data_IF_040234738432
#
_entry.id   IF_040234738432
#
_cell.length_a   1.000
_cell.length_b   1.000
_cell.length_c   1.000
_cell.angle_alpha   90.00
_cell.angle_beta   90.00
_cell.angle_gamma   90.00
#
_symmetry.space_group_name_H-M   'P 1'
#
loop_
_entity.id
_entity.type
_entity.pdbx_description
1 polymer ?
#
# COMPACT_ATOMS: atom_id res chain seq x y z
N UNK A 1 -21.66 24.27 -7.33
CA UNK A 1 -21.13 24.75 -6.06
C UNK A 1 -21.55 22.70 -5.23
N UNK A 2 -20.43 22.23 -5.56
CA UNK A 2 -20.78 20.71 -5.10
C UNK A 2 -19.56 20.17 -4.83
N UNK A 3 -18.61 20.97 -5.10
CA UNK A 3 -17.03 20.46 -4.29
C UNK A 3 -16.77 20.20 -2.84
N UNK A 4 -17.98 21.03 -2.19
CA UNK A 4 -17.81 21.39 -0.50
C UNK A 4 -18.32 20.41 0.29
N UNK A 5 -18.84 19.42 0.00
CA UNK A 5 -19.88 18.10 0.54
C UNK A 5 -18.82 16.94 0.65
N UNK A 6 -18.42 16.48 -0.08
CA UNK A 6 -17.42 15.47 -0.31
C UNK A 6 -16.37 15.76 1.06
N UNK A 7 -15.70 16.83 1.01
CA UNK A 7 -14.26 16.99 2.32
C UNK A 7 -14.88 16.38 3.68
N UNK A 8 -16.75 16.66 3.85
CA UNK A 8 -16.62 16.28 5.35
C UNK A 8 -16.83 14.67 5.67
N UNK A 9 -17.26 13.65 4.63
CA UNK A 9 -17.29 12.15 4.44
C UNK A 9 -15.60 12.07 5.04
N UNK A 10 -15.12 12.57 4.30
CA UNK A 10 -13.53 12.15 4.79
C UNK A 10 -12.84 12.29 6.20
N UNK A 11 -13.34 12.96 7.04
CA UNK A 11 -12.90 13.17 8.62
C UNK A 11 -13.01 11.77 9.34
N UNK A 12 -13.65 10.65 8.71
CA UNK A 12 -13.67 9.65 9.96
C UNK A 12 -12.84 8.18 9.24
N UNK A 13 -11.53 8.36 8.69
CA UNK A 13 -10.29 7.46 9.07
C UNK A 13 -9.44 7.55 9.68
N UNK A 14 -9.35 8.75 10.05
CA UNK A 14 -8.50 9.18 11.12
C UNK A 14 -8.67 8.88 12.39
N UNK A 15 -9.63 8.87 12.88
CA UNK A 15 -9.61 8.10 14.43
C UNK A 15 -9.56 7.01 14.66
N UNK A 16 -9.96 5.85 13.15
CA UNK A 16 -9.79 4.76 13.31
C UNK A 16 -8.23 4.31 13.01
N UNK A 17 -7.05 5.01 12.45
CA UNK A 17 -5.82 4.71 12.60
C UNK A 17 -5.21 4.87 14.04
N UNK A 18 -5.62 5.96 14.83
CA UNK A 18 -5.03 6.11 16.19
C UNK A 18 -5.87 5.03 17.36
N UNK A 19 -6.48 4.30 16.93
CA UNK A 19 -6.97 3.51 17.78
C UNK A 19 -5.67 2.31 17.59
N UNK A 20 -5.66 1.95 16.47
CA UNK A 20 -4.59 0.67 15.97
C UNK A 20 -3.37 0.85 17.12
N UNK A 21 -2.99 2.11 17.34
CA UNK A 21 -2.02 2.35 18.14
C UNK A 21 -1.34 2.13 19.81
N UNK A 22 -2.19 1.18 20.38
CA UNK A 22 -2.38 0.21 21.65
C UNK A 22 -1.99 -0.93 21.52
N UNK A 23 -0.91 -1.11 20.82
CA UNK A 23 -0.37 -2.77 21.76
C UNK A 23 1.47 -2.54 20.90
N UNK A 24 1.70 -2.97 22.23
CA UNK A 24 3.38 -2.78 22.31
C UNK A 24 3.49 -4.42 22.36
N UNK A 25 4.13 -4.95 21.33
CA UNK A 25 4.78 -6.13 21.21
C UNK A 25 5.36 -6.26 19.50
N UNK A 26 6.44 -6.85 19.49
CA UNK A 26 6.84 -7.14 18.38
C UNK A 26 6.77 -7.61 17.05
N UNK A 27 7.13 -6.98 15.68
CA UNK A 27 6.35 -6.92 14.68
C UNK A 27 5.66 -8.04 14.35
N UNK A 28 4.66 -8.29 13.90
CA UNK A 28 3.87 -9.85 14.20
C UNK A 28 3.70 -9.85 12.44
N UNK A 29 3.59 -11.19 12.00
CA UNK A 29 3.04 -11.43 10.41
C UNK A 29 2.05 -10.66 10.17
N UNK A 30 1.17 -10.31 11.29
CA UNK A 30 -0.24 -9.41 10.76
C UNK A 30 -0.09 -8.29 10.64
N UNK A 31 1.37 -7.44 10.34
CA UNK A 31 1.58 -6.14 9.93
C UNK A 31 2.50 -6.17 7.95
N UNK A 32 3.41 -6.97 8.06
CA UNK A 32 3.34 -7.78 7.07
C UNK A 32 1.95 -7.93 6.34
N UNK A 33 1.32 -9.07 6.30
CA UNK A 33 0.06 -9.44 6.07
C UNK A 33 -0.97 -8.19 5.67
N UNK A 34 -1.23 -7.30 6.48
CA UNK A 34 -1.99 -6.27 6.53
C UNK A 34 -1.09 -5.09 5.51
N UNK A 35 -0.01 -4.64 5.27
CA UNK A 35 0.26 -3.95 4.24
C UNK A 35 0.42 -4.71 2.96
N UNK A 36 0.38 -6.04 2.78
CA UNK A 36 0.60 -6.88 1.51
C UNK A 36 -0.76 -6.98 1.10
N UNK A 37 -1.86 -6.82 1.76
CA UNK A 37 -2.77 -6.78 1.46
C UNK A 37 -3.49 -5.80 1.32
N UNK A 38 -3.25 -4.60 1.40
CA UNK A 38 -3.71 -3.32 1.08
C UNK A 38 -3.24 -3.15 0.06
N UNK A 39 -1.89 -3.28 -0.72
CA UNK A 39 -0.97 -3.15 -1.96
C UNK A 39 -1.33 -4.18 -2.87
N UNK A 40 -2.17 -5.62 -2.77
CA UNK A 40 -2.65 -6.42 -3.33
C UNK A 40 -4.17 -5.27 -3.92
N UNK A 41 -4.21 -4.70 -2.84
CA UNK A 41 -5.90 -4.48 -2.88
C UNK A 41 -5.71 -2.84 -4.01
N UNK A 42 -4.48 -2.56 -3.79
CA UNK A 42 -4.15 -1.01 -4.89
C UNK A 42 -4.36 -2.05 -6.39
N UNK A 43 -3.41 -3.16 -6.38
CA UNK A 43 -3.49 -3.64 -7.89
C UNK A 43 -5.25 -3.98 -8.37
N UNK A 44 -5.45 -4.61 -7.42
CA UNK A 44 -7.11 -4.84 -7.96
C UNK A 44 -7.94 -3.60 -8.47
N UNK A 45 -7.71 -2.43 -7.92
CA UNK A 45 -8.37 -1.33 -7.81
C UNK A 45 -7.63 -0.92 -8.85
N UNK A 46 -6.84 -0.92 -9.30
CA UNK A 46 -5.95 -0.52 -10.77
C UNK A 46 -6.56 -1.22 -12.32
N UNK A 47 -6.69 -3.06 -12.12
CA UNK A 47 -7.21 -3.82 -13.02
C UNK A 47 -8.60 -3.87 -13.39
N UNK A 48 -9.13 -3.10 -12.19
CA UNK A 48 -10.92 -2.85 -12.47
C UNK A 48 -10.72 -1.72 -13.27
N UNK A 49 -9.83 -0.55 -12.98
CA UNK A 49 -9.88 1.07 -13.52
C UNK A 49 -9.98 0.62 -15.03
N UNK A 50 -9.18 -0.12 -15.58
CA UNK A 50 -8.15 -0.77 -16.66
C UNK A 50 -9.21 -1.61 -17.76
N UNK A 51 -10.08 -2.27 -17.28
CA UNK A 51 -11.00 -3.12 -17.39
C UNK A 51 -12.68 -2.08 -17.69
N UNK A 52 -12.99 -1.42 -17.01
CA UNK A 52 -13.74 -0.46 -17.23
C UNK A 52 -13.75 0.51 -17.50
N UNK A 53 -14.02 1.12 -19.00
CA UNK A 53 -13.99 2.37 -19.46
C UNK A 53 -15.29 3.31 -18.85
N UNK A 54 -16.55 2.12 -18.25
CA UNK A 54 -17.98 3.34 -18.35
C UNK A 54 -18.36 3.76 -17.10
N UNK A 55 -17.29 3.56 -16.33
CA UNK A 55 -17.65 4.29 -15.01
C UNK A 55 -16.06 4.66 -14.05
N UNK A 56 -15.70 5.47 -15.06
CA UNK A 56 -14.20 6.40 -14.78
C UNK A 56 -14.34 6.80 -12.92
N UNK A 57 -15.22 7.36 -12.81
CA UNK A 57 -15.16 8.06 -11.71
C UNK A 57 -15.72 7.30 -10.68
N UNK A 58 -15.88 5.77 -10.50
CA UNK A 58 -16.33 4.65 -9.33
C UNK A 58 -14.88 4.04 -9.68
N UNK A 59 -14.12 3.65 -10.27
CA UNK A 59 -12.60 3.31 -10.23
C UNK A 59 -11.84 4.32 -9.90
N UNK A 60 -11.88 5.43 -9.89
CA UNK A 60 -11.02 6.43 -9.07
C UNK A 60 -10.85 6.63 -7.96
N UNK A 61 -12.74 6.01 -7.42
CA UNK A 61 -12.63 6.38 -5.85
C UNK A 61 -12.22 5.26 -5.30
N UNK A 62 -12.17 4.03 -5.77
CA UNK A 62 -11.68 2.63 -5.44
C UNK A 62 -10.51 2.68 -5.26
N UNK A 63 -9.64 3.08 -6.33
CA UNK A 63 -8.20 2.95 -6.44
C UNK A 63 -7.74 4.44 -5.19
N UNK A 64 -8.38 5.48 -5.22
CA UNK A 64 -7.88 6.11 -4.00
C UNK A 64 -8.15 5.65 -2.68
N UNK A 65 -9.55 5.32 -2.76
CA UNK A 65 -9.75 4.20 -1.48
C UNK A 65 -8.67 3.53 -0.76
N UNK A 66 -8.14 2.68 -1.87
CA UNK A 66 -6.61 1.76 -1.99
C UNK A 66 -5.71 1.88 -0.98
N UNK A 67 -5.24 3.36 -2.10
CA UNK A 67 -4.05 4.11 -2.07
C UNK A 67 -4.16 4.59 -0.17
N UNK A 68 -5.38 5.30 0.02
CA UNK A 68 -4.88 5.89 1.51
C UNK A 68 -4.89 4.67 2.66
N UNK A 69 -5.61 3.49 2.19
CA UNK A 69 -5.64 2.53 3.29
C UNK A 69 -4.40 1.76 3.30
N UNK A 70 -3.29 1.44 2.02
CA UNK A 70 -2.07 1.29 1.99
C UNK A 70 -0.51 2.50 2.51
N UNK A 71 -1.12 3.49 2.24
CA UNK A 71 -0.81 4.37 3.06
C UNK A 71 -0.74 4.27 4.52
N UNK A 72 -1.43 3.63 5.22
CA UNK A 72 -2.23 4.13 6.59
C UNK A 72 -0.99 2.76 7.36
N UNK A 73 -1.59 1.90 6.26
CA UNK A 73 -0.54 0.29 6.91
C UNK A 73 0.56 0.75 6.40
N UNK A 74 1.19 1.27 5.60
CA UNK A 74 2.74 1.34 5.48
C UNK A 74 3.39 2.40 6.78
N UNK A 75 2.69 3.34 7.20
CA UNK A 75 2.71 4.27 8.06
C UNK A 75 3.22 3.61 9.61
N UNK A 76 1.84 2.85 9.80
CA UNK A 76 2.25 1.42 10.90
C UNK A 76 2.99 0.60 10.37
N UNK A 77 3.46 0.03 9.74
CA UNK A 77 4.76 -0.95 9.58
C UNK A 77 6.41 -0.11 9.68
N UNK A 78 5.91 1.06 9.43
CA UNK A 78 7.47 2.38 9.98
C UNK A 78 7.31 2.53 11.12
N UNK A 79 6.52 2.32 11.73
CA UNK A 79 6.40 2.96 13.23
C UNK A 79 6.71 2.02 14.33
N UNK A 80 6.28 0.69 14.04
CA UNK A 80 6.60 -0.73 14.51
C UNK A 80 7.75 -0.87 14.00
N UNK A 81 9.19 -0.45 14.77
CA UNK A 81 10.15 -0.34 15.09
C UNK A 81 10.74 -1.67 14.96
N UNK A 82 11.66 -2.12 13.51
CA UNK A 82 12.47 -2.91 13.51
C UNK A 82 13.47 -3.72 14.20
N UNK A 83 13.64 -3.41 15.41
CA UNK A 83 14.69 -3.79 16.34
C UNK A 83 15.07 -4.91 16.96
N UNK A 84 14.13 -6.12 16.51
CA UNK A 84 14.07 -7.11 17.65
C UNK A 84 14.68 -8.08 16.11
N UNK A 85 14.50 -7.43 15.33
CA UNK A 85 14.48 -8.66 13.84
C UNK A 85 16.43 -9.48 13.28
N UNK A 86 16.17 -10.28 13.28
CA UNK A 86 17.75 -10.32 12.68
C UNK A 86 17.94 -9.80 11.31
N UNK A 87 19.73 -9.31 11.30
CA UNK A 87 20.06 -8.37 10.66
C UNK A 87 19.66 -8.71 8.77
N UNK A 88 19.39 -10.40 8.77
CA UNK A 88 19.21 -10.90 7.22
C UNK A 88 17.49 -10.61 7.32
N UNK A 89 16.97 -10.40 7.87
CA UNK A 89 15.15 -10.38 8.01
C UNK A 89 14.96 -8.71 7.56
N UNK A 90 15.81 -7.73 8.53
CA UNK A 90 15.80 -6.43 8.46
C UNK A 90 16.09 -6.16 7.32
N UNK A 91 17.20 -6.67 6.48
CA UNK A 91 17.42 -5.82 5.28
C UNK A 91 16.23 -6.31 4.30
N UNK A 92 15.69 -7.34 3.96
CA UNK A 92 14.39 -7.95 3.33
C UNK A 92 13.18 -6.78 3.37
N UNK A 93 13.16 -6.58 5.04
CA UNK A 93 11.88 -5.91 5.51
C UNK A 93 12.01 -4.90 4.94
N UNK A 94 13.41 -3.92 5.06
CA UNK A 94 13.66 -2.51 4.59
C UNK A 94 12.89 -2.89 2.83
N UNK A 95 13.86 -3.51 2.64
CA UNK A 95 13.45 -3.54 0.73
C UNK A 95 12.42 -4.07 0.68
N UNK A 96 11.33 -4.60 0.91
CA UNK A 96 10.24 -4.93 1.17
C UNK A 96 9.48 -3.84 1.52
N UNK A 97 9.21 -2.45 1.82
CA UNK A 97 9.16 -1.37 2.66
C UNK A 97 9.12 0.20 1.45
N UNK A 98 10.30 -0.03 1.32
CA UNK A 98 10.74 0.49 0.30
C UNK A 98 9.71 0.35 -1.30
N UNK A 99 9.77 -0.87 -1.32
CA UNK A 99 9.02 -1.18 -2.83
C UNK A 99 7.42 -0.78 -2.60
N UNK A 100 7.13 -1.98 -1.72
CA UNK A 100 5.89 -0.95 -1.06
C UNK A 100 5.37 0.41 -1.26
N UNK A 101 6.31 1.46 -0.50
CA UNK A 101 6.35 2.62 -0.77
C UNK A 101 6.42 3.71 -2.56
N UNK A 102 7.32 2.42 -3.13
CA UNK A 102 7.52 2.99 -4.50
C UNK A 102 6.28 3.10 -5.54
N UNK A 103 5.81 2.11 -4.97
CA UNK A 103 4.11 1.36 -5.48
C UNK A 103 2.95 2.17 -4.95
N UNK A 104 2.78 2.52 -3.96
CA UNK A 104 1.68 3.52 -3.55
C UNK A 104 2.16 4.87 -4.35
N UNK A 105 3.17 5.37 -4.44
CA UNK A 105 3.46 6.75 -5.01
C UNK A 105 3.83 6.33 -6.41
N UNK A 106 3.88 5.69 -6.90
CA UNK A 106 3.81 5.56 -8.75
C UNK A 106 2.27 5.35 -8.73
N UNK A 107 1.53 4.72 -8.14
CA UNK A 107 0.04 4.61 -8.39
C UNK A 107 -0.58 6.19 -8.20
N UNK A 108 -0.20 6.59 -6.93
CA UNK A 108 -0.93 8.27 -6.86
C UNK A 108 -0.47 8.80 -8.34
N UNK A 109 0.47 8.87 -8.35
CA UNK A 109 1.12 9.55 -9.83
C UNK A 109 0.03 8.99 -11.20
N UNK A 110 -0.15 7.44 -11.25
CA UNK A 110 -0.55 7.50 -12.54
C UNK A 110 -2.39 7.45 -12.46
N UNK A 111 -2.67 7.53 -11.05
CA UNK A 111 -4.47 8.27 -10.58
C UNK A 111 -4.52 9.43 -10.85
N UNK A 112 -3.41 10.17 -10.54
CA UNK A 112 -3.45 11.60 -10.29
C UNK A 112 -3.30 12.15 -12.01
N UNK A 113 -2.67 11.41 -13.19
CA UNK A 113 -2.26 11.60 -14.50
C UNK A 113 -2.96 11.60 -15.34
N UNK A 114 -3.17 12.78 -16.59
CA UNK A 114 -3.83 13.10 -17.19
C UNK A 114 -3.30 11.83 -18.67
N UNK A 115 -1.87 11.48 -18.27
CA UNK A 115 -1.24 11.03 -19.84
C UNK A 115 -0.87 9.59 -18.59
N UNK A 116 -1.98 8.67 -18.61
CA UNK A 116 -2.18 7.19 -17.89
C UNK A 116 -1.23 6.16 -18.57
N UNK A 117 -1.42 6.37 -20.08
CA UNK A 117 -0.46 5.47 -21.12
C UNK A 117 1.17 5.11 -21.03
N UNK A 118 1.39 6.68 -20.46
CA UNK A 118 2.67 6.63 -20.13
C UNK A 118 3.40 6.01 -18.86
N UNK A 119 2.20 6.24 -17.63
CA UNK A 119 2.71 5.81 -16.50
C UNK A 119 2.66 3.94 -16.32
N UNK A 120 1.44 3.65 -17.06
CA UNK A 120 0.95 2.28 -16.97
C UNK A 120 2.34 1.22 -16.98
N UNK A 121 3.61 1.02 -17.71
CA UNK A 121 4.24 0.47 -17.97
C UNK A 121 5.32 0.76 -16.67
N UNK A 122 5.52 2.02 -16.39
CA UNK A 122 6.23 2.27 -14.67
C UNK A 122 5.46 1.26 -13.64
N UNK A 123 4.02 1.32 -13.22
CA UNK A 123 3.01 0.99 -12.43
C UNK A 123 3.44 -0.37 -12.54
N UNK A 124 3.20 -0.94 -13.58
CA UNK A 124 3.46 -3.08 -13.79
C UNK A 124 4.80 -2.88 -13.08
N UNK A 125 5.75 -2.15 -13.50
CA UNK A 125 6.97 -2.47 -13.13
C UNK A 125 7.42 -2.42 -11.64
N UNK A 126 6.43 -1.26 -11.00
CA UNK A 126 6.66 -1.50 -9.59
C UNK A 126 5.75 -1.98 -8.45
N UNK A 127 4.52 -2.92 -9.28
CA UNK A 127 4.16 -3.51 -8.78
C UNK A 127 5.01 -5.07 -9.07
N UNK A 128 5.58 -5.32 -9.93
CA UNK A 128 6.30 -6.72 -10.10
C UNK A 128 7.83 -6.48 -8.90
N UNK A 129 7.99 -5.28 -8.45
CA UNK A 129 9.31 -5.29 -7.46
C UNK A 129 8.67 -5.54 -6.27
N UNK A 130 7.42 -4.80 -6.15
CA UNK A 130 6.71 -5.21 -5.08
C UNK A 130 6.33 -6.63 -4.21
N UNK A 131 6.11 -7.34 -5.37
CA UNK A 131 5.36 -8.61 -5.19
C UNK A 131 7.12 -9.39 -4.98
N UNK A 132 7.67 -9.25 -5.63
CA UNK A 132 9.34 -10.06 -5.81
C UNK A 132 9.73 -9.53 -4.26
N UNK A 133 9.69 -8.63 -3.78
CA UNK A 133 10.35 -7.86 -2.96
C UNK A 133 9.32 -8.65 -1.29
N UNK A 134 8.47 -8.50 -1.47
CA UNK A 134 7.22 -9.58 -0.55
C UNK A 134 7.95 -10.85 -0.48
N UNK A 135 7.92 -11.70 -1.90
CA UNK A 135 9.04 -13.26 -1.51
C UNK A 135 9.99 -12.99 -1.26
N UNK A 136 11.07 -12.18 -1.16
CA UNK A 136 11.95 -12.40 -0.54
C UNK A 136 11.78 -12.25 0.68
N UNK A 137 10.89 -11.41 1.43
CA UNK A 137 10.74 -11.14 2.88
C UNK A 137 10.31 -12.52 3.30
N UNK A 138 9.38 -12.87 2.90
CA UNK A 138 8.54 -13.96 3.42
C UNK A 138 9.38 -15.47 3.26
N UNK A 139 10.04 -15.47 2.56
CA UNK A 139 11.69 -16.64 2.45
C UNK A 139 12.88 -16.60 3.64
N UNK A 140 12.67 -15.06 3.94
CA UNK A 140 13.78 -14.83 4.99
C UNK A 140 13.45 -14.84 6.39
N UNK A 141 12.01 -14.75 6.57
CA UNK A 141 11.78 -14.97 7.60
C UNK A 141 11.36 -16.51 7.80
N UNK A 142 10.81 -17.34 6.54
CA UNK A 142 10.87 -19.06 6.99
C UNK A 142 12.04 -19.37 7.21
N UNK A 143 12.98 -19.12 6.38
CA UNK A 143 14.61 -19.50 6.76
C UNK A 143 15.57 -19.29 7.83
N UNK A 144 14.42 -18.40 8.75
CA UNK A 144 15.09 -18.09 10.31
C UNK A 144 14.34 -19.04 11.13
N UNK A 145 13.43 -19.85 10.88
CA UNK A 145 12.46 -20.50 12.10
C UNK A 145 13.40 -22.18 11.88
#
# INVERSE_FOLDING_TARGET
MYVTGMMKHLIIPVVAVSAILAFSQPLSTEEFSTLDREVAGLMDAWIRMSEDESSEATGVLEAGTAVLRAEAALEAALLCGTEELPPEVKNSWVNYLKSSADCIRVFRQTVGSSDTSSMEDVLIASFARWETSGGEFLESVQSTR
#
